data_IF_409299283859
#
_entry.id   IF_409299283859
#
_cell.length_a   1.000
_cell.length_b   1.000
_cell.length_c   1.000
_cell.angle_alpha   90.00
_cell.angle_beta   90.00
_cell.angle_gamma   90.00
#
_symmetry.space_group_name_H-M   'P 1'
#
loop_
_entity.id
_entity.type
_entity.pdbx_description
1 polymer ?
#
# COMPACT_ATOMS: atom_id res chain seq x y z
N UNK A 1 20.97 7.26 12.77
CA UNK A 1 20.10 7.15 11.54
C UNK A 1 19.46 5.98 11.12
N UNK A 2 18.01 6.02 10.67
CA UNK A 2 17.37 5.31 10.04
C UNK A 2 17.07 4.52 8.71
N UNK A 3 16.92 3.48 8.53
CA UNK A 3 16.68 2.88 7.34
C UNK A 3 16.73 3.74 5.80
N UNK A 4 15.45 4.42 6.10
CA UNK A 4 14.93 5.04 4.94
C UNK A 4 15.55 6.60 4.94
N UNK A 5 16.16 7.16 5.60
CA UNK A 5 16.62 7.89 5.27
C UNK A 5 18.25 8.09 4.95
N UNK A 6 18.98 6.97 5.26
CA UNK A 6 20.13 6.37 4.83
C UNK A 6 19.58 6.50 3.15
N UNK A 7 18.60 5.42 3.02
CA UNK A 7 17.98 5.31 1.85
C UNK A 7 17.58 6.51 0.59
N UNK A 8 17.35 7.70 1.31
CA UNK A 8 16.91 8.39 0.65
C UNK A 8 17.91 9.55 -0.09
N UNK A 9 19.32 9.39 0.62
CA UNK A 9 20.14 9.84 0.19
C UNK A 9 20.54 9.18 -0.73
N UNK A 10 20.45 7.89 -1.42
CA UNK A 10 20.64 7.51 -2.62
C UNK A 10 19.71 7.78 -3.67
N UNK A 11 18.85 8.46 -4.09
CA UNK A 11 17.20 8.80 -4.78
C UNK A 11 18.84 10.29 -5.63
N UNK A 12 18.75 9.77 -6.85
CA UNK A 12 19.54 10.39 -7.76
C UNK A 12 18.98 11.94 -7.89
N UNK A 13 19.91 13.00 -8.15
CA UNK A 13 19.13 14.62 -8.08
C UNK A 13 18.21 14.89 -8.96
N UNK A 14 18.23 14.54 -10.22
CA UNK A 14 16.70 14.47 -11.24
C UNK A 14 15.83 14.56 -10.47
N UNK A 15 15.21 13.31 -9.71
CA UNK A 15 14.53 12.88 -8.82
C UNK A 15 14.40 13.74 -7.26
N UNK A 16 14.89 14.44 -6.90
CA UNK A 16 15.09 15.40 -5.97
C UNK A 16 14.10 15.53 -4.64
N UNK A 17 13.00 16.17 -5.72
CA UNK A 17 11.45 16.01 -4.58
C UNK A 17 10.72 14.63 -4.19
N UNK A 18 11.09 13.56 -4.46
CA UNK A 18 11.16 12.17 -4.01
C UNK A 18 12.12 11.91 -2.89
N UNK A 19 12.74 12.84 -2.88
CA UNK A 19 13.71 12.72 -1.52
C UNK A 19 12.83 13.43 -0.27
N UNK A 20 12.34 14.61 -0.76
CA UNK A 20 11.61 15.45 0.04
C UNK A 20 10.42 14.96 0.67
N UNK A 21 9.54 14.38 -0.65
CA UNK A 21 7.75 13.88 -0.40
C UNK A 21 8.42 12.53 0.41
N UNK A 22 9.03 11.57 0.43
CA UNK A 22 9.13 10.30 1.20
C UNK A 22 9.33 10.45 2.54
N UNK A 23 10.56 11.65 2.75
CA UNK A 23 10.21 12.45 4.00
C UNK A 23 8.98 12.68 4.96
N UNK A 24 8.74 13.54 3.79
CA UNK A 24 7.68 14.54 4.68
C UNK A 24 5.95 13.42 4.86
N UNK A 25 5.95 12.53 3.18
CA UNK A 25 4.53 11.67 4.22
C UNK A 25 4.60 10.55 5.00
N UNK A 26 5.76 10.76 5.40
CA UNK A 26 5.79 9.81 6.76
C UNK A 26 5.60 10.43 7.86
N UNK A 27 5.48 12.10 8.13
CA UNK A 27 5.53 12.61 9.08
C UNK A 27 3.69 12.76 9.74
N UNK A 28 3.72 12.77 11.46
CA UNK A 28 2.29 13.09 11.47
C UNK A 28 1.40 14.00 10.61
N UNK A 29 0.02 13.39 10.40
CA UNK A 29 -0.81 14.09 9.69
C UNK A 29 -2.16 13.58 10.25
N UNK A 30 -3.14 13.26 9.07
CA UNK A 30 -4.37 12.69 9.47
C UNK A 30 -4.35 11.13 9.76
N UNK A 31 -3.36 10.56 9.28
CA UNK A 31 -3.30 8.93 9.49
C UNK A 31 -2.84 8.80 11.52
N UNK A 32 -3.11 7.48 11.68
CA UNK A 32 -2.75 7.47 12.67
C UNK A 32 -0.71 6.75 12.20
N UNK A 33 -0.29 6.53 13.22
CA UNK A 33 1.30 6.01 13.14
C UNK A 33 1.12 4.54 12.52
N UNK A 34 0.44 3.27 13.10
CA UNK A 34 0.16 2.48 12.49
C UNK A 34 -0.55 1.93 11.08
N UNK A 35 -1.41 3.07 10.66
CA UNK A 35 -1.81 3.53 9.26
C UNK A 35 -0.45 3.68 8.32
N UNK A 36 0.38 4.91 8.80
CA UNK A 36 1.08 5.75 8.13
C UNK A 36 2.10 4.69 7.75
N UNK A 37 2.52 3.62 8.80
CA UNK A 37 3.55 2.75 8.35
C UNK A 37 3.18 1.31 7.92
N UNK A 38 1.57 1.18 8.66
CA UNK A 38 1.43 -0.25 7.68
C UNK A 38 0.71 0.01 5.77
N UNK A 39 0.82 1.14 5.56
CA UNK A 39 0.26 2.03 4.17
C UNK A 39 1.97 1.48 3.97
N UNK A 40 3.26 2.55 4.38
CA UNK A 40 4.27 2.33 3.80
C UNK A 40 5.11 1.28 3.44
N UNK A 41 4.47 -0.03 4.55
CA UNK A 41 5.06 -1.48 4.12
C UNK A 41 4.72 -2.06 2.91
N UNK A 42 3.08 -1.82 3.33
CA UNK A 42 2.07 -2.43 1.98
C UNK A 42 2.46 -1.99 0.53
N UNK A 43 3.32 -0.49 0.73
CA UNK A 43 3.31 0.13 -0.58
C UNK A 43 4.39 -0.23 -0.82
N UNK A 44 5.51 -0.25 -0.39
CA UNK A 44 6.91 -0.46 -0.65
C UNK A 44 7.18 -1.84 -1.26
N UNK A 45 6.77 -3.06 -1.01
CA UNK A 45 6.44 -4.41 -1.12
C UNK A 45 5.87 -4.55 -2.11
N UNK A 46 4.44 -3.28 -2.70
CA UNK A 46 3.80 -3.55 -4.14
C UNK A 46 4.48 -2.50 -4.83
N UNK A 47 5.77 -1.83 -4.96
CA UNK A 47 6.52 -1.53 -5.64
C UNK A 47 7.81 -1.85 -5.88
N UNK A 48 8.04 -3.11 -5.79
CA UNK A 48 8.91 -4.21 -5.77
C UNK A 48 10.58 -3.78 -6.16
N UNK A 49 10.62 -3.11 -5.19
CA UNK A 49 12.13 -2.31 -5.38
C UNK A 49 12.30 -3.17 -3.82
N UNK A 50 13.70 -3.64 -4.03
CA UNK A 50 14.29 -4.59 -2.50
C UNK A 50 15.08 -3.74 -1.92
N UNK A 51 15.31 -2.64 -2.37
CA UNK A 51 15.80 -1.55 -0.88
C UNK A 51 15.12 -0.98 -0.34
N UNK A 52 14.08 0.03 -1.08
CA UNK A 52 13.02 0.21 -0.69
C UNK A 52 12.26 -0.43 0.44
N UNK A 53 11.71 -1.60 0.33
CA UNK A 53 11.18 -2.58 0.89
C UNK A 53 12.36 -2.78 2.23
N UNK A 54 13.57 -3.16 1.94
CA UNK A 54 14.02 -3.48 3.11
C UNK A 54 14.01 -2.32 4.12
N UNK A 55 14.45 -1.10 3.66
CA UNK A 55 14.73 -0.19 4.80
C UNK A 55 13.23 0.11 4.85
N UNK A 56 11.85 -0.21 4.67
CA UNK A 56 10.72 0.73 4.79
C UNK A 56 10.49 -0.75 6.13
N UNK A 57 10.72 -1.90 6.03
CA UNK A 57 10.37 -2.82 6.70
C UNK A 57 11.26 -2.56 8.04
N UNK A 58 12.94 -2.23 8.02
CA UNK A 58 13.48 -2.28 9.41
C UNK A 58 13.25 -0.94 10.31
N UNK A 59 12.63 0.14 9.53
CA UNK A 59 12.04 1.12 10.31
C UNK A 59 10.48 1.12 10.66
N UNK A 60 9.92 0.55 10.20
CA UNK A 60 8.33 0.11 10.59
C UNK A 60 8.77 -0.63 11.77
N UNK A 61 9.67 -1.96 11.93
CA UNK A 61 9.57 -2.47 12.93
C UNK A 61 10.37 -1.89 14.49
N UNK A 62 10.40 -0.59 14.01
CA UNK A 62 10.74 0.37 15.31
C UNK A 62 9.52 0.98 15.82
N UNK A 63 8.61 1.42 14.75
CA UNK A 63 7.55 2.54 15.23
C UNK A 63 6.38 1.98 15.72
N UNK A 64 6.16 0.46 15.04
CA UNK A 64 4.96 -0.10 15.20
C UNK A 64 5.01 -1.89 15.61
N UNK A 65 4.05 -1.96 16.24
CA UNK A 65 4.03 -3.36 16.67
C UNK A 65 3.94 -4.62 15.13
N UNK A 66 4.69 -5.63 15.20
CA UNK A 66 4.97 -6.65 14.04
C UNK A 66 3.53 -6.91 13.55
N UNK A 67 2.24 -7.00 14.20
CA UNK A 67 1.11 -7.41 13.66
C UNK A 67 0.44 -6.54 12.76
N UNK A 68 1.00 -5.27 13.10
CA UNK A 68 0.53 -4.49 11.83
C UNK A 68 1.43 -4.18 10.48
N UNK A 69 3.18 -4.82 10.61
CA UNK A 69 3.77 -5.40 9.34
C UNK A 69 3.51 -6.52 8.66
N UNK A 70 2.64 -7.51 9.72
CA UNK A 70 2.27 -9.08 8.73
C UNK A 70 0.95 -8.80 8.29
N UNK A 71 0.22 -8.14 8.81
CA UNK A 71 -1.25 -7.41 7.67
C UNK A 71 -0.94 -6.62 6.26
N UNK A 72 -0.01 -5.63 6.71
CA UNK A 72 0.73 -4.91 5.65
C UNK A 72 1.43 -5.72 4.32
N UNK A 73 1.50 -6.90 4.97
CA UNK A 73 2.47 -7.79 3.82
C UNK A 73 1.56 -8.67 3.28
N UNK A 74 0.24 -9.20 4.34
CA UNK A 74 -0.60 -10.35 3.72
C UNK A 74 -1.62 -9.28 3.06
N UNK A 75 -1.85 -8.01 2.89
CA UNK A 75 -2.35 -7.10 1.70
C UNK A 75 -1.93 -6.54 0.64
N UNK A 76 -0.20 -6.70 0.71
CA UNK A 76 0.10 -6.44 -0.04
C UNK A 76 0.04 -8.00 -0.88
N UNK A 77 0.66 -8.98 -0.58
CA UNK A 77 0.76 -10.10 -1.55
C UNK A 77 -1.41 -10.61 -2.13
N UNK A 78 -1.91 -10.22 -1.19
CA UNK A 78 -3.28 -10.42 -1.60
C UNK A 78 -3.55 -9.63 -3.04
N UNK A 79 -3.41 -8.49 -2.52
CA UNK A 79 -3.66 -7.39 -3.83
C UNK A 79 -2.97 -7.64 -5.11
N UNK A 80 -1.60 -8.36 -4.91
CA UNK A 80 -1.16 -8.54 -5.70
C UNK A 80 -1.78 -9.94 -6.83
N UNK A 81 -2.26 -10.57 -6.31
CA UNK A 81 -3.34 -11.48 -6.57
C UNK A 81 -4.87 -11.23 -7.11
N UNK A 82 -5.69 -9.92 -6.49
CA UNK A 82 -6.23 -9.86 -6.32
C UNK A 82 -6.83 -9.01 -7.56
N UNK A 83 -5.51 -8.00 -7.69
CA UNK A 83 -5.81 -6.68 -8.73
C UNK A 83 -5.64 -7.76 -9.98
N UNK A 84 -4.80 -8.11 -10.34
CA UNK A 84 -4.69 -9.18 -11.64
C UNK A 84 -6.55 -9.59 -11.90
N UNK A 85 -6.68 -10.09 -11.17
CA UNK A 85 -7.84 -11.13 -11.20
C UNK A 85 -8.97 -9.72 -11.70
N UNK A 86 -9.32 -9.14 -10.29
CA UNK A 86 -10.50 -8.70 -10.39
C UNK A 86 -10.09 -7.32 -11.57
N UNK A 87 -8.87 -6.63 -12.11
CA UNK A 87 -8.91 -5.99 -13.05
C UNK A 87 -9.36 -6.11 -14.48
N UNK A 88 -8.99 -7.56 -14.40
CA UNK A 88 -9.30 -8.30 -15.73
C UNK A 88 -10.77 -8.63 -16.22
N UNK A 89 -11.25 -8.85 -15.63
CA UNK A 89 -12.63 -9.12 -15.62
C UNK A 89 -13.60 -7.63 -15.58
N UNK A 90 -13.08 -6.37 -14.88
CA UNK A 90 -13.53 -5.28 -15.26
C UNK A 90 -13.10 -4.95 -16.62
N UNK A 91 -12.29 -4.97 -17.16
CA UNK A 91 -11.28 -4.20 -17.95
C UNK A 91 -11.90 -4.91 -19.18
N UNK A 92 -12.45 -6.42 -19.33
CA UNK A 92 -13.08 -7.25 -20.06
C UNK A 92 -14.31 -7.15 -20.10
N UNK A 93 -15.46 -6.79 -19.18
CA UNK A 93 -16.71 -6.18 -19.54
C UNK A 93 -17.58 -7.10 -19.58
N UNK A 94 -17.22 -8.58 -20.21
CA UNK A 94 -18.06 -9.90 -20.16
C UNK A 94 -18.55 -10.00 -18.96
N UNK A 95 -19.75 -10.46 -19.28
CA UNK A 95 -20.94 -11.45 -18.48
C UNK A 95 -20.70 -12.87 -17.97
N UNK A 96 -19.98 -13.52 -19.30
CA UNK A 96 -19.52 -14.78 -19.09
C UNK A 96 -17.92 -14.81 -18.25
N UNK A 97 -17.29 -13.56 -18.03
CA UNK A 97 -16.00 -13.72 -16.97
C UNK A 97 -16.55 -13.49 -15.84
N UNK A 98 -17.30 -12.55 -15.49
CA UNK A 98 -17.92 -12.10 -14.41
C UNK A 98 -18.70 -12.68 -13.36
N UNK A 99 -19.59 -13.99 -14.07
CA UNK A 99 -20.14 -14.97 -13.43
C UNK A 99 -19.33 -15.87 -12.92
N UNK A 100 -18.57 -15.95 -13.41
CA UNK A 100 -17.54 -17.63 -12.84
C UNK A 100 -17.14 -17.23 -11.38
N UNK A 101 -16.90 -18.03 -10.76
CA UNK A 101 -16.27 -18.15 -9.40
C UNK A 101 -14.76 -18.07 -9.51
N UNK A 102 -13.93 -17.17 -8.71
CA UNK A 102 -13.07 -16.63 -9.05
C UNK A 102 -12.15 -17.82 -8.58
N UNK A 103 -12.52 -19.17 -7.65
CA UNK A 103 -12.18 -20.09 -7.12
C UNK A 103 -10.18 -19.39 -6.55
N UNK A 104 -9.91 -18.48 -6.32
CA UNK A 104 -8.84 -18.21 -5.76
C UNK A 104 -9.12 -18.06 -3.97
N UNK A 105 -7.85 -18.13 -2.89
CA UNK A 105 -8.20 -18.41 -1.46
C UNK A 105 -7.85 -17.12 -1.12
N UNK A 106 -8.68 -16.26 -0.31
CA UNK A 106 -8.15 -15.15 0.58
C UNK A 106 -8.68 -15.28 2.16
N UNK A 107 -8.56 -16.08 2.40
CA UNK A 107 -9.06 -16.07 3.84
C UNK A 107 -8.17 -15.29 4.51
N UNK A 108 -7.16 -14.83 4.24
CA UNK A 108 -6.54 -13.95 5.09
C UNK A 108 -7.38 -12.83 5.50
N UNK A 109 -8.07 -12.44 4.18
CA UNK A 109 -8.90 -11.34 4.44
C UNK A 109 -9.84 -10.63 5.61
N UNK A 110 -10.41 -12.08 5.64
CA UNK A 110 -10.75 -12.49 7.44
C UNK A 110 -10.30 -12.64 8.61
N UNK A 111 -8.80 -12.47 8.48
CA UNK A 111 -7.81 -12.68 9.64
C UNK A 111 -7.10 -11.74 9.80
N UNK A 112 -7.44 -11.11 9.72
CA UNK A 112 -6.57 -9.80 10.03
C UNK A 112 -5.97 -9.96 11.67
N UNK A 113 -4.51 -9.74 11.77
CA UNK A 113 -4.53 -9.19 13.39
C UNK A 113 -4.32 -8.23 13.69
N UNK A 114 -4.87 -6.99 13.08
CA UNK A 114 -4.99 -5.78 13.98
C UNK A 114 -6.61 -5.38 13.65
N UNK A 115 -6.47 -3.84 13.57
CA UNK A 115 -7.70 -3.52 12.39
C UNK A 115 -8.23 -4.06 10.99
N UNK A 116 -9.92 -4.32 11.43
CA UNK A 116 -10.19 -4.85 9.62
C UNK A 116 -10.09 -3.37 8.64
N UNK A 117 -10.14 -2.18 9.36
CA UNK A 117 -10.25 -0.91 8.57
C UNK A 117 -9.18 -0.90 8.32
N UNK A 118 -8.15 -0.66 8.95
CA UNK A 118 -6.14 -0.46 8.73
C UNK A 118 -6.02 -1.36 7.34
N UNK A 119 -5.99 -2.57 7.61
CA UNK A 119 -5.99 -3.95 6.67
C UNK A 119 -7.03 -3.25 5.08
N UNK A 120 -8.11 -2.87 5.23
CA UNK A 120 -8.66 -2.46 3.79
C UNK A 120 -7.94 -0.75 3.37
N UNK A 121 -7.60 -0.56 4.49
CA UNK A 121 -6.27 0.70 3.74
C UNK A 121 -5.67 0.42 2.98
N UNK A 122 -4.56 -0.37 3.87
CA UNK A 122 -3.22 -0.75 3.14
C UNK A 122 -3.95 -1.68 1.96
N UNK A 123 -4.80 -2.34 1.82
CA UNK A 123 -5.27 -3.33 0.62
C UNK A 123 -5.70 -1.55 -0.53
N UNK A 124 -6.28 -0.62 -0.13
CA UNK A 124 -6.49 0.53 -1.24
C UNK A 124 -4.73 0.98 -1.84
N UNK A 125 -4.06 1.10 -0.52
CA UNK A 125 -2.89 1.56 -1.31
C UNK A 125 -2.47 0.88 -2.31
N UNK A 126 -2.60 -0.44 -1.90
CA UNK A 126 -1.65 -1.26 -2.68
C UNK A 126 -2.55 -1.10 -4.28
N UNK A 127 -3.96 -1.26 -4.37
CA UNK A 127 -4.76 -1.30 -5.62
C UNK A 127 -4.66 -0.11 -6.15
N UNK A 128 -4.33 1.30 -5.51
CA UNK A 128 -3.74 2.14 -6.28
C UNK A 128 -2.58 1.93 -7.17
N UNK A 129 -1.20 1.58 -6.61
CA UNK A 129 -0.13 1.38 -7.27
C UNK A 129 -0.56 0.18 -8.38
N UNK A 130 -1.34 -0.80 -8.20
CA UNK A 130 -1.62 -1.67 -9.07
C UNK A 130 -2.48 -1.14 -10.55
N UNK A 131 -3.18 0.31 -10.47
CA UNK A 131 -4.01 0.51 -11.26
C UNK A 131 -5.79 -0.56 -11.24
N UNK A 132 -5.82 -1.16 -10.26
CA UNK A 132 -7.22 -1.80 -10.04
C UNK A 132 -8.52 -0.47 -9.87
N UNK A 133 -8.90 0.06 -10.83
CA UNK A 133 -10.19 0.75 -10.56
C UNK A 133 -11.50 -0.07 -9.48
N UNK A 134 -11.39 -1.44 -9.94
CA UNK A 134 -12.98 -2.25 -9.07
C UNK A 134 -12.46 -1.92 -7.77
N UNK A 135 -11.23 -2.34 -7.77
CA UNK A 135 -10.29 -2.91 -6.64
C UNK A 135 -10.66 -1.60 -5.39
N UNK A 136 -10.12 -0.72 -6.01
CA UNK A 136 -9.67 0.85 -5.44
C UNK A 136 -11.58 1.13 -4.88
N UNK A 137 -12.10 1.23 -6.09
CA UNK A 137 -13.53 1.88 -5.44
C UNK A 137 -14.21 1.35 -4.25
N UNK A 138 -14.16 -0.37 -4.71
CA UNK A 138 -14.41 -1.59 -3.12
C UNK A 138 -13.80 -1.47 -1.93
N UNK A 139 -12.39 -1.20 -1.94
CA UNK A 139 -11.67 -0.76 -0.74
C UNK A 139 -11.97 0.60 -0.26
N UNK A 140 -12.06 1.52 -0.80
CA UNK A 140 -12.54 3.04 -0.54
C UNK A 140 -13.95 2.66 -0.31
N UNK A 141 -14.82 2.45 -0.56
CA UNK A 141 -16.13 2.64 0.18
C UNK A 141 -15.70 1.46 1.18
N UNK A 142 -15.15 0.65 1.72
CA UNK A 142 -15.15 -0.04 3.13
C UNK A 142 -14.71 0.80 4.06
N UNK A 143 -13.22 1.14 3.64
CA UNK A 143 -12.67 2.20 4.83
C UNK A 143 -13.70 3.66 5.38
N UNK A 144 -14.43 4.10 4.27
CA UNK A 144 -15.13 5.48 4.56
C UNK A 144 -16.34 4.62 5.56
N UNK A 145 -16.84 3.33 5.17
CA UNK A 145 -17.44 2.71 6.32
C UNK A 145 -17.33 2.59 7.45
N UNK A 146 -15.49 2.11 7.37
CA UNK A 146 -15.58 2.10 8.57
C UNK A 146 -14.69 3.35 9.22
N UNK A 147 -15.03 4.36 8.78
CA UNK A 147 -14.47 5.41 9.86
C UNK A 147 -13.72 6.70 9.04
N UNK A 148 -13.02 5.92 8.10
CA UNK A 148 -11.86 6.80 7.67
C UNK A 148 -12.07 8.12 7.05
N UNK A 149 -11.46 9.07 7.22
CA UNK A 149 -11.96 10.67 6.43
C UNK A 149 -11.41 10.50 4.95
N UNK A 150 -11.57 11.29 4.30
CA UNK A 150 -11.41 11.62 2.50
C UNK A 150 -9.85 12.05 2.75
N UNK A 151 -9.35 13.07 4.27
CA UNK A 151 -7.97 13.42 3.89
C UNK A 151 -6.98 12.12 4.33
N UNK A 152 -7.48 11.32 4.90
CA UNK A 152 -6.82 10.03 5.45
C UNK A 152 -6.57 8.96 3.89
N UNK A 153 -7.70 8.96 3.77
CA UNK A 153 -7.79 8.07 2.24
C UNK A 153 -6.67 8.97 1.34
N UNK A 154 -6.73 10.21 1.49
CA UNK A 154 -5.88 11.16 0.47
C UNK A 154 -4.40 10.80 0.55
N UNK A 155 -3.90 10.93 2.06
CA UNK A 155 -2.59 10.81 2.65
C UNK A 155 -2.25 9.33 2.35
N UNK A 156 -3.53 8.41 2.83
CA UNK A 156 -2.29 7.08 2.30
C UNK A 156 -1.74 7.30 0.54
N UNK A 157 -2.61 7.04 -0.14
CA UNK A 157 -2.67 7.43 -1.73
C UNK A 157 -1.30 8.40 -1.75
N UNK A 158 -1.00 9.75 -0.95
CA UNK A 158 0.10 10.77 -1.29
C UNK A 158 1.48 9.46 -0.19
N UNK A 159 1.21 8.79 0.60
CA UNK A 159 2.09 7.86 0.86
C UNK A 159 2.34 6.92 -0.31
N UNK A 160 1.44 5.76 -1.19
CA UNK A 160 1.38 4.50 -1.80
C UNK A 160 2.33 5.37 -2.86
N UNK A 161 1.63 6.79 -3.72
CA UNK A 161 2.39 7.47 -4.86
C UNK A 161 3.75 7.65 -4.55
N UNK A 162 4.26 8.39 -3.60
CA UNK A 162 5.62 8.61 -3.60
C UNK A 162 6.24 7.27 -2.86
N UNK A 163 6.01 6.23 -2.47
CA UNK A 163 6.64 4.98 -2.74
C UNK A 163 6.84 4.40 -3.80
N UNK A 164 6.28 4.46 -4.61
CA UNK A 164 5.91 3.91 -6.14
C UNK A 164 7.02 4.54 -6.84
N UNK A 165 6.88 6.10 -6.68
CA UNK A 165 7.98 6.62 -7.44
C UNK A 165 9.23 6.34 -6.55
N UNK A 166 9.45 6.92 -5.44
CA UNK A 166 11.27 6.12 -5.12
C UNK A 166 11.54 5.29 -5.48
N UNK A 167 10.83 4.31 -5.51
CA UNK A 167 11.66 2.87 -6.04
C UNK A 167 11.62 2.87 -7.76
N UNK A 168 11.25 3.76 -8.67
CA UNK A 168 11.57 3.83 -9.64
C UNK A 168 12.89 4.56 -9.92
N UNK A 169 12.86 5.93 -9.06
CA UNK A 169 13.86 6.56 -8.80
C UNK A 169 15.31 6.44 -8.40
N UNK A 170 15.16 5.17 -7.77
CA UNK A 170 15.86 3.86 -6.80
C UNK A 170 16.46 3.34 -7.92
N UNK A 171 15.69 2.57 -9.13
CA UNK A 171 16.51 1.91 -10.31
C UNK A 171 17.08 2.50 -11.64
N UNK A 172 17.35 4.02 -11.17
CA UNK A 172 17.83 4.97 -12.40
C UNK A 172 19.74 5.22 -11.97
#
# INVERSE_FOLDING_TARGET
>A
MNALETLRAAIPEMAKDLRLNLHGVLQPGSLTKEQIWGVAVASAIASRNPQLRQATLEDALVHVAPAVVEDAKAAAALMGMNNVYYRFRHMIGRDEYTQKPARLRMQRLAQVLTSKTDFELFCLAVSAINGCESCIRSHEQVVREGGISEDQVNDAIRIAATFHGAAVALEM
#
